data_IF_299821958043
#
_entry.id   IF_299821958043
#
_cell.length_a   1.000
_cell.length_b   1.000
_cell.length_c   1.000
_cell.angle_alpha   90.00
_cell.angle_beta   90.00
_cell.angle_gamma   90.00
#
_symmetry.space_group_name_H-M   'P 1'
#
loop_
_entity.id
_entity.type
_entity.pdbx_description
1 polymer ?
#
# COMPACT_ATOMS: atom_id res chain seq x y z
N UNK A 1 -15.04 -2.60 12.24
CA UNK A 1 -14.16 -2.62 12.36
C UNK A 1 -13.67 -2.07 11.63
N UNK A 2 -13.10 -1.96 11.73
CA UNK A 2 -12.57 -1.60 11.38
C UNK A 2 -11.50 -1.55 10.60
N UNK A 3 -11.41 -1.64 9.89
CA UNK A 3 -10.79 -1.28 9.23
C UNK A 3 -10.43 -0.52 8.74
N UNK A 4 -10.21 0.08 8.53
CA UNK A 4 -9.78 0.87 7.93
C UNK A 4 -8.31 0.98 7.67
N UNK A 5 -8.13 1.67 6.70
CA UNK A 5 -7.20 1.70 5.97
C UNK A 5 -5.45 2.64 6.68
N UNK A 6 -4.86 2.43 7.41
CA UNK A 6 -4.13 2.78 8.16
C UNK A 6 -2.77 2.78 8.06
N UNK A 7 -2.51 2.81 6.71
CA UNK A 7 -1.28 3.22 5.76
C UNK A 7 -0.79 4.11 5.08
N UNK A 8 0.76 4.66 5.67
CA UNK A 8 0.87 5.58 5.14
C UNK A 8 1.64 5.83 4.05
N UNK A 9 1.65 7.19 3.00
CA UNK A 9 2.91 7.07 1.79
C UNK A 9 3.97 6.02 2.18
N UNK A 10 4.79 6.85 3.28
CA UNK A 10 5.83 6.00 2.77
C UNK A 10 5.78 4.66 2.37
N UNK A 11 4.40 3.75 3.45
CA UNK A 11 4.13 2.38 3.21
C UNK A 11 3.88 1.99 2.18
N UNK A 12 3.08 2.79 1.17
CA UNK A 12 2.99 2.39 -0.15
C UNK A 12 4.04 2.49 -1.27
N UNK A 13 4.80 3.71 -0.89
CA UNK A 13 5.85 3.34 -1.68
C UNK A 13 6.47 2.03 -1.76
N UNK A 14 7.10 1.87 -0.54
CA UNK A 14 7.87 0.77 0.32
C UNK A 14 7.58 -0.05 -0.38
N UNK A 15 5.97 -0.76 -0.39
CA UNK A 15 5.27 -1.72 -0.44
C UNK A 15 5.81 -2.27 -1.97
N UNK A 16 5.18 -1.14 -2.82
CA UNK A 16 5.44 -1.17 -4.37
C UNK A 16 6.53 -1.66 -4.61
N UNK A 17 7.25 -1.09 -4.29
CA UNK A 17 8.94 -1.47 -4.79
C UNK A 17 9.24 -2.82 -4.07
N UNK A 18 8.64 -2.98 -2.79
CA UNK A 18 9.26 -4.61 -2.07
C UNK A 18 8.80 -5.56 -3.10
N UNK A 19 7.79 -5.27 -3.80
CA UNK A 19 7.11 -6.30 -4.54
C UNK A 19 7.09 -6.05 -6.36
N UNK A 20 8.09 -5.47 -6.38
CA UNK A 20 8.16 -4.81 -7.75
C UNK A 20 7.59 -4.41 -8.91
N UNK A 21 6.26 -3.73 -8.03
CA UNK A 21 5.17 -2.96 -9.06
C UNK A 21 5.63 -1.03 -9.09
N UNK A 22 5.40 -0.66 -10.27
CA UNK A 22 5.30 0.41 -10.60
C UNK A 22 4.52 0.95 -10.15
N UNK A 23 4.35 2.47 -10.63
CA UNK A 23 2.74 3.06 -9.74
C UNK A 23 2.12 2.69 -10.43
N UNK A 24 2.20 2.77 -12.12
CA UNK A 24 1.41 2.39 -13.13
C UNK A 24 0.55 1.03 -13.03
N UNK A 25 1.39 0.55 -12.89
CA UNK A 25 0.72 -1.22 -12.38
C UNK A 25 0.31 -1.06 -11.30
N UNK A 26 0.48 -0.80 -10.19
CA UNK A 26 -0.19 -0.17 -8.62
C UNK A 26 -1.68 0.35 -9.03
N UNK A 27 -1.70 1.36 -9.91
CA UNK A 27 -2.94 1.66 -10.21
C UNK A 27 -3.81 1.48 -10.99
N UNK A 28 -3.12 0.14 -11.51
CA UNK A 28 -4.25 -0.72 -12.46
C UNK A 28 -4.76 -1.63 -11.36
N UNK A 29 -3.94 -2.27 -10.82
CA UNK A 29 -4.23 -3.74 -10.03
C UNK A 29 -5.64 -2.83 -9.06
N UNK A 30 -5.60 -1.61 -8.67
CA UNK A 30 -6.31 -1.16 -7.32
C UNK A 30 -7.46 -0.56 -8.16
N UNK A 31 -7.29 -0.02 -9.14
CA UNK A 31 -8.34 0.59 -9.58
C UNK A 31 -8.63 2.03 -9.05
N UNK A 32 -7.26 2.66 -9.04
CA UNK A 32 -7.20 3.78 -8.66
C UNK A 32 -6.27 4.85 -9.23
N UNK A 33 -6.70 5.89 -10.16
CA UNK A 33 -6.09 6.82 -10.81
C UNK A 33 -4.09 6.70 -10.17
N UNK A 34 -3.40 6.95 -11.48
CA UNK A 34 -1.92 7.39 -10.85
C UNK A 34 -1.46 8.26 -10.19
N UNK A 35 -2.13 9.60 -10.91
CA UNK A 35 -1.98 10.51 -10.14
C UNK A 35 -2.68 10.40 -8.46
N UNK A 36 -3.36 9.61 -8.49
CA UNK A 36 -3.64 9.42 -6.86
C UNK A 36 -2.49 8.73 -6.05
N UNK A 37 -2.41 7.70 -7.18
CA UNK A 37 -0.93 6.74 -6.07
C UNK A 37 0.35 7.61 -5.90
N UNK A 38 0.64 8.70 -6.86
CA UNK A 38 1.46 9.60 -6.82
C UNK A 38 1.47 10.53 -5.75
N UNK A 39 0.37 11.07 -5.37
CA UNK A 39 -0.18 12.01 -4.89
C UNK A 39 0.14 11.38 -3.24
N UNK A 40 -0.38 10.09 -3.22
CA UNK A 40 0.00 9.62 -1.59
C UNK A 40 0.92 9.53 -1.36
N UNK A 41 1.84 8.73 -2.42
CA UNK A 41 3.03 8.23 -1.87
C UNK A 41 3.89 9.86 -1.55
N UNK A 42 3.41 10.71 -2.17
CA UNK A 42 4.48 12.29 -1.46
C UNK A 42 4.29 12.97 -0.54
N UNK A 43 2.90 12.47 0.17
CA UNK A 43 2.12 12.99 1.52
C UNK A 43 2.87 12.12 2.57
N UNK A 44 3.27 13.71 3.45
CA UNK A 44 3.15 12.71 4.73
C UNK A 44 2.42 11.73 5.63
N UNK A 45 2.58 10.78 6.30
CA UNK A 45 1.93 10.27 6.96
C UNK A 45 0.78 9.35 6.47
N UNK A 46 -0.64 9.08 6.65
CA UNK A 46 -1.43 8.46 5.88
C UNK A 46 -2.36 9.18 5.02
N UNK A 47 -1.94 9.48 4.09
CA UNK A 47 -2.94 10.39 3.40
C UNK A 47 -4.67 10.27 3.25
N UNK A 48 -4.66 11.58 3.20
CA UNK A 48 -6.32 11.80 3.21
C UNK A 48 -6.87 10.74 1.95
N UNK A 49 -8.19 10.70 1.98
CA UNK A 49 -8.67 9.91 0.65
C UNK A 49 -10.10 10.21 1.20
N UNK A 50 -10.85 9.75 -0.21
CA UNK A 50 -12.02 9.46 -0.41
C UNK A 50 -12.45 8.26 0.08
N UNK A 51 -13.49 8.01 0.75
CA UNK A 51 -13.91 6.24 1.21
C UNK A 51 -13.57 5.24 0.47
N UNK A 52 -12.77 4.51 0.83
CA UNK A 52 -12.53 2.94 0.24
C UNK A 52 -10.83 3.23 -1.13
N UNK A 53 -10.47 4.26 -1.29
CA UNK A 53 -9.45 4.71 -2.27
C UNK A 53 -7.99 4.10 -1.19
N UNK A 54 -7.91 4.60 -0.59
CA UNK A 54 -6.52 4.07 0.81
C UNK A 54 -6.88 2.43 0.72
N UNK A 55 -8.26 2.04 1.07
CA UNK A 55 -8.14 0.84 0.90
C UNK A 55 -7.69 -0.51 -0.27
N UNK A 56 -8.65 0.63 -1.05
CA UNK A 56 -8.51 -0.58 -2.26
C UNK A 56 -6.74 -1.13 -2.63
N UNK A 57 -5.68 0.94 -2.59
CA UNK A 57 -4.15 0.08 -2.77
C UNK A 57 -3.65 -0.69 -1.73
N UNK A 58 -4.21 -0.71 -0.59
CA UNK A 58 -3.86 -0.95 0.62
C UNK A 58 -3.99 -2.95 -0.14
N UNK A 59 -5.51 -3.46 -0.48
CA UNK A 59 -5.56 -4.67 -0.46
C UNK A 59 -5.63 -5.05 -1.89
N UNK A 60 -4.86 -4.33 -2.62
CA UNK A 60 -4.17 -4.40 -3.55
C UNK A 60 -2.76 -4.92 -3.71
N UNK A 61 -1.71 -4.26 -2.76
CA UNK A 61 -0.84 -4.41 -2.06
C UNK A 61 -0.95 -5.81 -1.02
N UNK A 62 -1.57 -5.94 -0.55
CA UNK A 62 -1.92 -7.43 0.59
C UNK A 62 -1.70 -8.23 -0.72
N UNK A 63 -2.58 -8.58 -2.00
CA UNK A 63 -2.91 -9.30 -2.67
C UNK A 63 -1.58 -9.82 -3.13
N UNK A 64 -0.59 -9.03 -3.50
CA UNK A 64 0.48 -8.79 -4.21
C UNK A 64 1.45 -9.58 -3.21
N UNK A 65 1.13 -9.70 -1.98
CA UNK A 65 2.27 -10.22 -1.01
C UNK A 65 3.26 -9.15 0.15
N UNK A 66 2.28 -8.09 0.52
CA UNK A 66 2.93 -7.01 0.99
C UNK A 66 1.93 -7.81 2.33
N UNK A 67 2.39 -7.44 4.35
CA UNK A 67 2.03 -7.29 4.88
C UNK A 67 2.31 -5.70 5.52
N UNK A 68 1.47 -5.05 5.96
CA UNK A 68 1.78 -4.16 6.39
C UNK A 68 2.10 -3.76 8.28
N UNK A 69 3.05 -3.90 8.66
CA UNK A 69 3.25 -3.49 9.98
C UNK A 69 3.97 -2.29 10.65
N UNK A 70 3.80 -2.27 11.80
CA UNK A 70 4.19 -1.15 13.00
C UNK A 70 2.83 -0.16 12.60
N UNK A 71 3.68 1.17 13.40
CA UNK A 71 2.65 2.27 13.49
C UNK A 71 2.81 3.25 11.96
N UNK A 72 2.19 3.44 11.36
CA UNK A 72 2.06 3.75 10.00
C UNK A 72 2.60 5.05 9.96
N UNK A 73 2.42 6.01 11.40
CA UNK A 73 3.57 7.37 11.81
C UNK A 73 4.93 7.33 11.95
N UNK A 74 5.13 6.46 13.36
CA UNK A 74 6.32 6.32 13.86
C UNK A 74 7.04 5.39 13.48
N UNK A 75 6.99 4.05 13.10
CA UNK A 75 7.69 3.28 12.98
C UNK A 75 6.73 2.12 11.97
N UNK A 76 6.40 3.14 10.48
CA UNK A 76 6.16 2.40 9.46
C UNK A 76 6.89 1.50 8.73
N UNK A 77 6.41 -0.11 8.46
CA UNK A 77 7.27 -0.85 8.51
C UNK A 77 6.45 -2.17 7.05
N UNK A 78 7.10 -2.26 6.40
CA UNK A 78 6.15 -3.79 5.05
C UNK A 78 7.06 -4.85 5.45
N UNK A 79 6.37 -5.99 4.90
CA UNK A 79 6.69 -7.35 4.88
C UNK A 79 6.31 -7.88 3.39
N UNK A 80 7.40 -8.60 2.86
CA UNK A 80 6.86 -9.25 1.68
C UNK A 80 6.90 -10.89 2.42
N UNK A 81 5.03 -11.31 1.79
CA UNK A 81 4.71 -12.53 2.23
C UNK A 81 4.59 -13.56 1.83
N UNK A 82 5.56 -13.72 0.68
CA UNK A 82 5.44 -14.70 -0.47
C UNK A 82 4.74 -16.25 0.13
N UNK A 83 3.74 -16.98 -0.27
CA UNK A 83 3.83 -18.19 0.27
C UNK A 83 5.04 -19.10 0.35
N UNK A 84 4.94 -19.95 1.00
CA UNK A 84 6.11 -20.50 0.87
C UNK A 84 6.19 -21.55 0.31
N UNK A 85 6.18 -21.92 -0.96
CA UNK A 85 6.07 -22.78 -1.44
C UNK A 85 7.03 -23.70 -1.03
N UNK A 86 7.27 -23.49 -0.86
CA UNK A 86 7.67 -24.40 -0.76
C UNK A 86 8.50 -24.92 -1.75
N UNK A 87 8.21 -25.22 -2.10
CA UNK A 87 8.93 -24.67 -3.01
C UNK A 87 9.23 -25.23 -3.28
#
# INVERSE_FOLDING_TARGET
MSDRSNISGAQIRAARALVGLSAVELSELAGVGWATIQRFESEEGIPASKAGTLQRIQEALEAAGVAFTGDPITSPGVQLTRPSKAS
#
